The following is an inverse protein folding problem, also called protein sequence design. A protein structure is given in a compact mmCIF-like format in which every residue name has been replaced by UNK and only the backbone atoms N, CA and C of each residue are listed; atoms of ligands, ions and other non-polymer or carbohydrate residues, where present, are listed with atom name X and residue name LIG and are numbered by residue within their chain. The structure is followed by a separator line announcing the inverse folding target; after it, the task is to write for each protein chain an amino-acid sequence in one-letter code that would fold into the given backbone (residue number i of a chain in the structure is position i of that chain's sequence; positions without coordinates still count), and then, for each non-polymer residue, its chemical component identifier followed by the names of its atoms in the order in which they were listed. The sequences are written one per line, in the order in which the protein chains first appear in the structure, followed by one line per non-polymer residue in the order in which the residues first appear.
data_IF_021061088229
#
_entry.id   IF_021061088229
#
_cell.length_a   1.000
_cell.length_b   1.000
_cell.length_c   1.000
_cell.angle_alpha   90.00
_cell.angle_beta   90.00
_cell.angle_gamma   90.00
#
_symmetry.space_group_name_H-M   'P 1'
#
loop_
_entity.id
_entity.type
_entity.pdbx_description
1 polymer ?
#
# COMPACT_ATOMS: atom_id res chain seq x y z
N UNK A 1 -0.84 -6.59 10.97
CA UNK A 1 -0.76 -5.59 10.74
C UNK A 1 -2.07 -5.01 10.36
N UNK A 2 -2.69 -4.19 11.04
CA UNK A 2 -4.09 -3.41 10.37
C UNK A 2 -3.93 -2.84 8.96
N UNK A 3 -4.74 -2.29 8.28
CA UNK A 3 -4.81 -1.21 7.47
C UNK A 3 -4.50 0.29 7.62
N UNK A 4 -4.14 0.49 8.84
CA UNK A 4 -3.97 1.89 9.43
C UNK A 4 -2.47 1.68 9.11
N UNK A 5 -1.95 1.08 9.57
CA UNK A 5 -0.56 0.86 9.67
C UNK A 5 0.66 1.10 8.58
N UNK A 6 -0.15 0.69 7.74
CA UNK A 6 0.00 0.69 6.21
C UNK A 6 0.29 2.11 5.85
N UNK A 7 -0.61 3.07 5.80
CA UNK A 7 -0.59 4.45 5.64
C UNK A 7 0.61 4.97 6.31
N UNK A 8 0.65 4.51 7.69
CA UNK A 8 1.53 5.40 8.17
C UNK A 8 3.28 5.40 7.82
N UNK A 9 3.34 3.68 7.28
CA UNK A 9 4.32 3.23 7.21
C UNK A 9 4.97 3.88 5.15
N UNK A 10 6.06 3.80 5.09
CA UNK A 10 6.63 4.09 3.92
C UNK A 10 7.26 2.85 3.12
N UNK A 11 6.76 2.16 2.92
CA UNK A 11 7.60 0.62 2.68
C UNK A 11 8.19 1.07 1.28
N UNK A 12 8.33 1.97 0.51
CA UNK A 12 9.30 2.53 -0.56
C UNK A 12 11.07 3.01 0.33
N UNK A 13 10.74 3.85 1.17
CA UNK A 13 11.40 4.37 2.19
C UNK A 13 12.17 3.03 3.11
N UNK A 14 11.47 2.44 3.28
CA UNK A 14 12.06 1.07 4.11
C UNK A 14 12.83 0.56 3.19
N UNK A 15 12.76 0.40 1.60
CA UNK A 15 13.56 -0.92 0.88
C UNK A 15 14.33 0.23 0.65
N UNK A 16 14.72 1.44 0.72
CA UNK A 16 15.38 2.16 0.09
C UNK A 16 14.98 2.41 -1.46
N UNK A 17 13.91 2.66 -1.65
CA UNK A 17 14.01 2.30 -3.36
C UNK A 17 12.80 3.59 -3.49
N UNK A 18 12.44 4.32 -4.73
CA UNK A 18 12.01 5.27 -5.35
C UNK A 18 10.30 4.33 -5.58
N UNK A 19 9.23 5.53 -5.05
CA UNK A 19 8.11 4.67 -5.11
C UNK A 19 7.44 4.70 -6.49
N UNK A 20 8.19 4.74 -7.50
CA UNK A 20 7.81 4.24 -8.96
C UNK A 20 9.03 3.12 -9.18
N UNK A 21 9.46 2.36 -8.06
CA UNK A 21 10.68 1.46 -8.37
C UNK A 21 9.76 0.24 -9.23
N UNK A 22 9.75 -0.77 -9.95
CA UNK A 22 9.77 -2.08 -10.50
C UNK A 22 9.88 -3.24 -9.04
N UNK A 23 8.92 -4.17 -9.67
CA UNK A 23 9.25 -5.40 -9.14
C UNK A 23 10.21 -5.77 -8.70
N UNK A 24 11.09 -5.62 -9.94
CA UNK A 24 12.74 -6.57 -9.61
C UNK A 24 13.11 -5.90 -9.09
N UNK A 25 13.26 -4.15 -8.85
CA UNK A 25 14.32 -3.64 -8.37
C UNK A 25 13.76 -3.68 -6.57
N UNK A 26 12.52 -3.50 -6.30
CA UNK A 26 11.92 -3.80 -5.11
C UNK A 26 12.73 -5.58 -4.52
N UNK A 27 12.69 -6.16 -5.44
CA UNK A 27 13.20 -7.95 -4.70
C UNK A 27 14.47 -7.79 -5.19
N UNK A 28 15.64 -6.78 -6.07
CA UNK A 28 16.83 -6.47 -5.43
C UNK A 28 16.95 -6.19 -4.10
N UNK A 29 16.31 -4.90 -3.82
CA UNK A 29 16.76 -3.89 -2.84
C UNK A 29 16.72 -5.25 -1.43
N UNK A 30 15.48 -5.77 -1.42
CA UNK A 30 15.19 -6.69 -0.41
C UNK A 30 16.10 -7.41 -0.13
N UNK A 31 16.43 -8.60 -1.62
CA UNK A 31 17.87 -9.40 -1.07
C UNK A 31 19.14 -8.67 -0.56
N UNK A 32 19.53 -7.28 -1.01
CA UNK A 32 21.08 -7.06 -0.63
C UNK A 32 20.28 -6.37 1.02
N UNK A 33 19.59 -5.77 1.41
CA UNK A 33 19.46 -5.59 2.79
C UNK A 33 18.67 -6.67 3.58
N UNK A 34 18.14 -8.16 3.07
CA UNK A 34 18.19 -9.04 3.63
C UNK A 34 19.72 -9.92 4.47
N UNK A 35 20.40 -9.68 3.34
CA UNK A 35 21.94 -10.30 3.80
C UNK A 35 22.34 -9.78 4.73
N UNK A 36 22.02 -8.38 4.65
CA UNK A 36 22.87 -7.22 5.67
C UNK A 36 22.47 -7.27 6.89
N UNK A 37 21.21 -7.23 7.18
CA UNK A 37 20.45 -7.44 8.42
C UNK A 37 19.67 -8.92 9.13
N UNK A 38 20.69 -10.00 8.19
CA UNK A 38 20.39 -11.28 8.62
C UNK A 38 21.14 -11.41 9.93
N UNK A 39 20.17 -12.14 10.42
CA UNK A 39 20.20 -12.66 11.91
C UNK A 39 21.70 -13.03 12.47
N UNK A 40 21.89 -14.08 11.21
CA UNK A 40 22.89 -15.04 11.03
C UNK A 40 24.59 -14.15 10.95
N UNK A 41 24.16 -12.67 10.22
CA UNK A 41 25.23 -12.07 10.09
C UNK A 41 25.60 -10.96 11.24
N UNK A 42 24.45 -10.85 12.27
CA UNK A 42 23.76 -9.85 13.07
C UNK A 42 23.22 -10.43 14.41
N UNK A 43 23.91 -11.61 15.11
CA UNK A 43 23.22 -12.17 16.19
C UNK A 43 22.69 -11.72 17.31
N UNK A 44 23.34 -10.38 17.77
CA UNK A 44 23.26 -9.14 18.51
C UNK A 44 22.73 -8.18 18.69
N UNK A 45 22.05 -7.69 17.20
CA UNK A 45 21.80 -6.35 16.94
C UNK A 45 20.16 -6.77 17.00
N UNK A 46 19.55 -6.05 18.01
CA UNK A 46 18.44 -5.77 17.99
C UNK A 46 17.72 -5.07 16.80
N UNK A 47 18.45 -4.29 16.44
CA UNK A 47 18.00 -3.51 15.20
C UNK A 47 18.31 -3.61 13.83
N UNK A 48 18.84 -4.44 14.09
CA UNK A 48 19.01 -5.27 12.49
C UNK A 48 17.33 -6.49 12.67
N UNK A 49 17.48 -7.27 13.50
CA UNK A 49 16.37 -8.03 13.41
C UNK A 49 14.75 -7.04 13.08
N UNK A 50 15.01 -5.40 14.12
CA UNK A 50 13.74 -4.60 13.67
C UNK A 50 13.66 -4.11 12.20
N UNK A 51 14.41 -4.08 11.58
CA UNK A 51 15.22 -3.12 10.11
C UNK A 51 14.61 -4.93 9.29
N UNK A 52 15.03 -5.70 9.69
CA UNK A 52 14.78 -7.15 8.91
C UNK A 52 13.37 -7.63 8.68
N UNK A 53 12.41 -7.62 9.91
CA UNK A 53 11.48 -7.57 10.31
C UNK A 53 10.35 -6.67 8.93
N UNK A 54 10.63 -5.07 9.04
CA UNK A 54 10.55 -3.66 8.23
C UNK A 54 10.16 -4.04 6.97
N UNK A 55 11.75 -4.42 6.54
CA UNK A 55 11.56 -5.11 5.05
C UNK A 55 11.30 -5.52 4.62
N UNK A 56 11.27 -6.65 5.36
CA UNK A 56 10.38 -7.86 5.23
C UNK A 56 8.48 -7.94 4.72
N UNK A 57 8.27 -6.84 5.59
CA UNK A 57 6.73 -6.26 5.55
C UNK A 57 6.83 -5.22 4.47
N UNK A 58 7.54 -4.94 4.18
CA UNK A 58 7.35 -3.70 3.14
C UNK A 58 7.49 -4.57 1.69
N UNK A 59 8.27 -5.98 1.71
CA UNK A 59 8.72 -6.96 0.35
C UNK A 59 7.25 -7.26 0.43
N UNK A 60 6.63 -7.92 1.60
CA UNK A 60 5.33 -8.65 1.24
C UNK A 60 4.13 -7.82 0.71
N UNK A 61 4.07 -6.89 0.59
CA UNK A 61 3.02 -5.55 -0.15
C UNK A 61 3.58 -5.37 -1.24
N UNK A 62 4.78 -4.60 -1.47
CA UNK A 62 4.98 -4.62 -2.71
C UNK A 62 5.49 -5.41 -3.28
N UNK A 63 5.54 -6.55 -3.48
CA UNK A 63 5.86 -7.55 -4.20
C UNK A 63 5.19 -8.14 -5.06
N UNK A 64 3.77 -8.26 -4.07
CA UNK A 64 2.30 -8.56 -4.65
C UNK A 64 1.48 -7.23 -5.70
N UNK A 65 1.45 -7.21 -6.92
CA UNK A 65 0.74 -6.45 -7.77
C UNK A 65 -0.82 -5.92 -6.95
N UNK A 66 -2.04 -6.83 -6.59
CA UNK A 66 -3.26 -6.45 -5.60
C UNK A 66 -2.69 -5.87 -4.55
N UNK A 67 -1.83 -6.30 -3.39
CA UNK A 67 -1.37 -5.13 -2.49
C UNK A 67 -0.78 -3.94 -2.82
N UNK A 68 0.36 -3.89 -3.77
CA UNK A 68 0.89 -2.70 -4.05
C UNK A 68 -0.08 -1.94 -4.99
N UNK A 69 -1.30 -2.19 -5.27
CA UNK A 69 -1.76 -1.71 -5.90
C UNK A 69 -3.06 -0.76 -4.67
N UNK A 70 -3.80 -1.69 -3.79
CA UNK A 70 -4.02 -1.15 -2.61
C UNK A 70 -3.74 -0.13 -1.46
N UNK A 71 -2.07 -0.57 -1.68
CA UNK A 71 -1.55 0.26 -0.92
C UNK A 71 -1.22 1.90 -1.31
N UNK A 72 -1.09 1.72 -2.79
CA UNK A 72 -0.70 2.93 -3.63
C UNK A 72 -2.30 4.26 -3.58
N UNK A 73 -3.13 2.87 -3.46
CA UNK A 73 -4.60 3.82 -3.69
C UNK A 73 -5.14 4.55 -2.38
N UNK A 74 -4.46 3.50 -1.02
CA UNK A 74 -4.91 4.12 0.29
C UNK A 74 -3.67 5.29 0.84
N UNK A 75 -2.76 5.00 0.10
CA UNK A 75 -1.91 6.62 0.32
C UNK A 75 -2.20 7.28 -0.08
N UNK A 76 -2.67 7.47 -1.68
CA UNK A 76 -3.39 8.51 -2.29
C UNK A 76 -4.50 8.89 -1.85
N UNK A 77 -5.34 7.99 -1.22
CA UNK A 77 -6.88 8.76 -0.12
C UNK A 77 -6.31 9.26 0.87
N UNK A 78 -5.34 8.82 1.45
CA UNK A 78 -4.77 9.54 2.39
C UNK A 78 -4.00 10.73 2.84
N UNK A 79 -3.28 11.04 1.43
CA UNK A 79 -2.52 12.13 1.31
C UNK A 79 -3.20 13.01 0.47
N UNK A 80 -4.43 12.75 -0.13
CA UNK A 80 -5.24 13.80 -0.95
C UNK A 80 -6.25 14.80 0.10
N UNK A 81 -6.00 14.44 1.54
CA UNK A 81 -6.87 14.56 2.79
C UNK A 81 -8.38 14.64 2.76
N UNK A 82 -8.83 13.52 1.81
CA UNK A 82 -10.18 13.24 1.70
C UNK A 82 -10.61 12.37 2.84
N UNK A 83 -9.28 12.08 4.11
CA UNK A 83 -10.05 11.72 5.48
C UNK A 83 -10.78 12.84 6.28
N UNK A 84 -10.54 14.28 6.02
CA UNK A 84 -10.51 15.23 6.50
C UNK A 84 -11.58 15.77 6.46
N UNK A 85 -11.63 15.10 4.94
CA UNK A 85 -12.92 16.76 4.04
C UNK A 85 -13.57 15.60 3.32
N UNK A 86 -14.12 14.57 3.39
CA UNK A 86 -15.27 13.86 2.84
C UNK A 86 -15.59 12.55 3.47
N UNK A 87 -16.86 13.00 4.28
CA UNK A 87 -17.91 12.23 5.12
C UNK A 87 -17.97 10.63 4.02
N UNK A 88 -17.16 10.00 4.51
CA UNK A 88 -17.54 8.23 3.98
C UNK A 88 -18.93 8.00 3.80
N UNK A 89 -19.51 8.46 2.57
CA UNK A 89 -21.11 7.59 2.69
C UNK A 89 -20.42 6.83 1.37
N UNK A 90 -20.87 5.30 1.19
CA UNK A 90 -20.31 4.37 0.52
C UNK A 90 -21.88 4.31 -0.14
N UNK A 91 -22.80 5.35 -1.08
CA UNK A 91 -23.76 5.55 -1.81
C UNK A 91 -23.86 6.45 -2.20
N UNK A 92 -23.21 7.64 -3.09
CA UNK A 92 -23.26 8.81 -4.26
C UNK A 92 -23.06 8.52 -5.17
N UNK A 93 -23.79 7.45 -6.14
CA UNK A 93 -23.39 7.84 -7.70
C UNK A 93 -24.38 8.77 -7.80
N UNK A 94 -23.54 10.51 -8.16
CA UNK A 94 -24.05 11.47 -8.99
C UNK A 94 -24.40 10.94 -10.06
N UNK A 95 -25.79 10.91 -10.90
CA UNK A 95 -26.22 11.36 -12.03
C UNK A 95 -25.57 11.46 -13.15
N UNK A 96 -24.93 10.96 -14.13
CA UNK A 96 -24.85 11.19 -15.09
C UNK A 96 -26.02 10.66 -16.65
N UNK A 97 -26.84 11.85 -17.20
CA UNK A 97 -27.89 11.37 -17.65
C UNK A 97 -28.07 10.44 -18.62
N UNK A 98 -28.72 9.46 -18.54
CA UNK A 98 -29.53 8.50 -19.77
C UNK A 98 -30.81 8.85 -19.84
N UNK A 99 -31.61 9.48 -20.45
CA UNK A 99 -32.80 9.63 -20.77
C UNK A 99 -33.00 8.02 -21.98
N UNK A 100 -34.55 7.54 -21.52
CA UNK A 100 -34.26 6.10 -21.39
C UNK A 100 -35.80 5.51 -20.37
N UNK A 101 -36.56 6.45 -20.69
CA UNK A 101 -37.83 5.51 -20.56
C UNK A 101 -37.93 4.02 -20.40
N UNK A 102 -38.32 3.95 -18.78
CA UNK A 102 -38.92 2.86 -18.68
C UNK A 102 -39.86 2.64 -17.42
N UNK A 103 -41.03 2.67 -17.89
CA UNK A 103 -42.42 2.71 -17.68
C UNK A 103 -42.08 1.42 -16.89
N UNK A 104 -42.81 1.53 -15.73
CA UNK A 104 -42.92 0.98 -14.50
C UNK A 104 -44.26 0.96 -14.17
N UNK A 105 -45.32 0.87 -14.74
CA UNK A 105 -46.41 1.35 -14.15
C UNK A 105 -47.89 1.53 -15.43
N UNK A 106 -47.76 0.06 -15.84
CA UNK A 106 -48.96 -0.37 -16.60
C UNK A 106 -48.96 -1.68 -17.56
N UNK A 107 -48.66 -2.48 -16.38
CA UNK A 107 -49.09 -4.19 -17.70
C UNK A 107 -49.22 -5.44 -16.56
#
# INVERSE_FOLDING_TARGET
MTQREWLERDFYADLGVPSNASVDQIKKAYHRLARTLHPDANPHDPRAEERFKTVSEAHAVLSDPVKRKDYDEARRLFASGAFDRTGFHPGAGRDTGVRGDFDFGDL
#
